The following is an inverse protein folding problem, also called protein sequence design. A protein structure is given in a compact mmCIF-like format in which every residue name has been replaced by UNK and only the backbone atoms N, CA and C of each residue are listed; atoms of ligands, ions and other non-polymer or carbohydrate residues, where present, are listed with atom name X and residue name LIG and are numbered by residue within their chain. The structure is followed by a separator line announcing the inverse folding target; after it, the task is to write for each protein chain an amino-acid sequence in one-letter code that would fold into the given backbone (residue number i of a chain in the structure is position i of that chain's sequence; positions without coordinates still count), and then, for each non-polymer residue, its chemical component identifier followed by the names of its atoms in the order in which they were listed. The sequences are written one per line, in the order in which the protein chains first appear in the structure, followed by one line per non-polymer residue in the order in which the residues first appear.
data_IF_908112606486
#
_entry.id   IF_908112606486
#
_cell.length_a   1.000
_cell.length_b   1.000
_cell.length_c   1.000
_cell.angle_alpha   90.00
_cell.angle_beta   90.00
_cell.angle_gamma   90.00
#
_symmetry.space_group_name_H-M   'P 1'
#
loop_
_entity.id
_entity.type
_entity.pdbx_description
1 polymer ?
#
# COMPACT_ATOMS: atom_id res chain seq x y z
N UNK A 1 36.14 -0.07 -9.72
CA UNK A 1 38.04 -0.54 -10.18
C UNK A 1 38.14 -0.48 -9.69
N UNK A 2 39.43 -0.94 -8.09
CA UNK A 2 40.58 -0.35 -7.39
C UNK A 2 41.36 -0.89 -7.41
N UNK A 3 42.81 -0.14 -7.41
CA UNK A 3 44.04 -1.22 -7.62
C UNK A 3 44.44 -2.00 -6.51
N UNK A 4 43.82 -2.06 -5.45
CA UNK A 4 43.63 -3.57 -4.69
C UNK A 4 43.05 -4.35 -4.93
N UNK A 5 42.22 -4.55 -5.94
CA UNK A 5 41.38 -5.46 -6.01
C UNK A 5 41.26 -6.91 -5.46
N UNK A 6 43.05 -7.60 -5.59
CA UNK A 6 43.24 -8.60 -4.69
C UNK A 6 43.13 -8.93 -3.33
N UNK A 7 43.86 -7.57 -2.55
CA UNK A 7 43.11 -7.22 -1.16
C UNK A 7 41.84 -7.40 -0.79
N UNK A 8 41.01 -6.76 -1.50
CA UNK A 8 39.45 -6.46 -1.14
C UNK A 8 38.72 -8.17 -1.14
N UNK A 9 39.14 -8.89 -1.93
CA UNK A 9 38.83 -10.32 -1.90
C UNK A 9 38.99 -11.14 -0.40
N UNK A 10 39.95 -10.19 0.47
CA UNK A 10 40.43 -11.63 1.52
C UNK A 10 39.82 -11.09 2.75
N UNK A 11 40.17 -11.13 3.96
CA UNK A 11 40.36 -11.14 5.47
C UNK A 11 38.59 -10.82 5.76
N UNK A 12 38.42 -9.30 6.61
CA UNK A 12 37.65 -8.49 7.00
C UNK A 12 36.71 -7.81 6.09
N UNK A 13 37.78 -7.56 4.21
CA UNK A 13 37.02 -6.72 3.51
C UNK A 13 35.74 -7.71 2.73
N UNK A 14 36.11 -9.03 2.70
CA UNK A 14 35.31 -10.33 2.28
C UNK A 14 33.97 -10.61 2.95
N UNK A 15 34.06 -10.63 4.25
CA UNK A 15 32.95 -10.54 5.46
C UNK A 15 32.31 -9.80 5.18
N UNK A 16 32.55 -8.28 4.97
CA UNK A 16 31.92 -7.22 4.99
C UNK A 16 31.06 -6.92 3.65
N UNK A 17 31.81 -7.20 1.94
CA UNK A 17 31.14 -7.77 1.19
C UNK A 17 29.93 -8.49 0.98
N UNK A 18 30.56 -9.55 1.79
CA UNK A 18 29.58 -10.84 1.53
C UNK A 18 28.39 -11.26 2.46
N UNK A 19 28.40 -11.05 3.62
CA UNK A 19 28.03 -11.26 4.85
C UNK A 19 26.68 -9.84 5.30
N UNK A 20 27.89 -8.49 4.84
CA UNK A 20 26.98 -7.29 5.64
C UNK A 20 26.30 -6.95 4.20
N UNK A 21 27.08 -6.70 2.64
CA UNK A 21 26.35 -6.26 2.11
C UNK A 21 25.64 -7.07 0.78
N UNK A 22 25.75 -8.38 1.28
CA UNK A 22 25.01 -9.64 0.30
C UNK A 22 25.68 -9.58 -1.02
N UNK A 23 27.14 -9.40 -1.13
CA UNK A 23 27.41 -9.53 -2.57
C UNK A 23 28.00 -10.80 -3.15
N UNK A 24 28.04 -11.25 -4.44
CA UNK A 24 28.47 -12.57 -4.33
C UNK A 24 30.36 -12.23 -4.78
N UNK A 25 30.36 -13.37 -5.13
CA UNK A 25 31.86 -13.45 -5.83
C UNK A 25 32.03 -13.77 -7.28
N UNK A 26 32.56 -12.71 -8.21
CA UNK A 26 32.63 -13.01 -9.47
C UNK A 26 34.38 -13.09 -10.20
N UNK A 27 34.07 -14.11 -10.25
CA UNK A 27 35.64 -14.84 -10.88
C UNK A 27 36.17 -13.87 -12.57
N UNK A 28 34.99 -13.56 -13.17
CA UNK A 28 35.39 -13.21 -13.89
C UNK A 28 34.90 -11.74 -14.47
N UNK A 29 35.46 -10.32 -13.79
CA UNK A 29 36.31 -10.04 -13.87
C UNK A 29 36.34 -10.50 -12.39
N UNK A 30 37.39 -10.13 -11.52
CA UNK A 30 37.59 -11.00 -9.88
C UNK A 30 37.04 -9.79 -8.87
N UNK A 31 36.17 -10.12 -8.35
CA UNK A 31 35.41 -8.76 -7.72
C UNK A 31 34.08 -9.50 -7.37
N UNK A 32 33.37 -8.50 -6.65
CA UNK A 32 32.10 -8.74 -5.96
C UNK A 32 31.05 -8.43 -6.86
N UNK A 33 30.01 -8.88 -7.02
CA UNK A 33 28.96 -8.42 -7.74
C UNK A 33 27.62 -8.50 -7.20
N UNK A 34 26.58 -7.98 -7.11
CA UNK A 34 25.56 -7.95 -7.02
C UNK A 34 24.21 -7.88 -7.74
N UNK A 35 23.21 -8.90 -7.92
CA UNK A 35 21.87 -8.46 -8.65
C UNK A 35 20.85 -7.77 -8.24
N UNK A 36 20.44 -6.96 -8.93
CA UNK A 36 20.19 -5.66 -9.11
C UNK A 36 18.89 -5.07 -7.82
N UNK A 37 19.19 -6.00 -6.93
CA UNK A 37 17.59 -5.55 -5.46
C UNK A 37 18.88 -4.75 -4.97
N UNK A 38 18.63 -3.14 -4.52
CA UNK A 38 18.91 -3.13 -3.72
C UNK A 38 20.41 -2.10 -3.55
N UNK A 39 20.48 -2.17 -4.90
CA UNK A 39 22.26 -1.88 -5.26
C UNK A 39 22.57 -0.34 -4.96
N UNK A 40 21.52 0.36 -4.83
CA UNK A 40 21.30 2.01 -4.59
C UNK A 40 22.50 2.32 -3.48
N UNK A 41 21.84 1.68 -2.79
CA UNK A 41 22.08 1.86 -1.27
C UNK A 41 23.60 0.92 -0.77
N UNK A 42 23.07 -0.24 -0.89
CA UNK A 42 24.57 -0.89 -0.91
C UNK A 42 25.80 -0.40 -1.92
N UNK A 43 26.03 0.34 -2.82
CA UNK A 43 26.45 0.89 -3.39
C UNK A 43 27.56 2.22 -2.67
N UNK A 44 26.43 2.86 -2.25
CA UNK A 44 26.89 3.76 -1.02
C UNK A 44 27.81 3.24 0.13
N UNK A 45 27.42 2.79 0.62
CA UNK A 45 27.82 1.49 1.75
C UNK A 45 29.08 1.11 1.53
N UNK A 46 29.23 0.62 0.43
CA UNK A 46 30.60 -0.37 -0.17
C UNK A 46 31.78 1.31 -0.34
N UNK A 47 30.97 2.04 -0.78
CA UNK A 47 32.35 3.32 -1.20
C UNK A 47 32.85 4.00 0.19
N UNK A 48 31.39 4.50 1.13
CA UNK A 48 31.86 4.70 2.45
C UNK A 48 33.14 4.00 2.91
N UNK A 49 32.63 2.50 2.81
CA UNK A 49 33.77 1.88 3.80
C UNK A 49 35.04 1.84 3.35
N UNK A 50 34.78 1.69 2.06
CA UNK A 50 36.13 1.20 0.93
C UNK A 50 37.23 2.83 0.97
N UNK A 51 36.67 4.22 1.29
CA UNK A 51 36.88 5.77 1.44
C UNK A 51 37.53 5.28 2.81
N UNK A 52 36.87 4.86 3.84
CA UNK A 52 37.70 4.57 5.42
C UNK A 52 38.82 3.93 5.47
N UNK A 53 38.92 3.23 4.50
CA UNK A 53 39.73 2.20 3.88
C UNK A 53 41.23 2.66 3.22
N UNK A 54 41.04 4.02 3.06
CA UNK A 54 41.79 4.93 1.91
C UNK A 54 42.28 4.40 0.66
N UNK A 55 40.98 3.68 0.35
CA UNK A 55 41.21 2.80 -0.77
C UNK A 55 40.54 4.22 -2.14
N UNK A 56 41.45 3.81 -2.75
CA UNK A 56 40.63 4.90 -4.29
C UNK A 56 39.81 4.44 -4.97
N UNK A 57 38.55 4.73 -5.35
CA UNK A 57 37.32 3.80 -5.86
C UNK A 57 37.13 4.87 -7.26
N UNK A 58 37.26 4.05 -8.04
CA UNK A 58 36.98 4.77 -9.42
C UNK A 58 35.88 3.93 -9.74
N UNK A 59 34.28 5.11 -10.51
CA UNK A 59 33.57 4.88 -10.61
C UNK A 59 33.15 4.59 -12.45
N UNK A 60 32.69 3.96 -13.00
CA UNK A 60 32.07 3.78 -14.62
C UNK A 60 31.11 4.97 -14.46
N UNK A 61 30.34 5.18 -15.81
CA UNK A 61 29.31 5.73 -16.06
C UNK A 61 28.08 5.43 -15.44
N UNK A 62 27.98 4.32 -15.21
CA UNK A 62 26.57 3.61 -14.93
C UNK A 62 26.39 4.40 -12.99
N UNK A 63 27.74 3.81 -12.23
CA UNK A 63 27.76 3.91 -11.13
C UNK A 63 28.34 5.58 -10.65
N UNK A 64 28.42 6.14 -11.13
CA UNK A 64 28.49 7.68 -11.28
C UNK A 64 26.87 8.02 -11.16
N UNK A 65 26.37 7.73 -12.32
CA UNK A 65 24.91 8.20 -12.58
C UNK A 65 24.47 7.70 -11.15
N UNK A 66 23.94 6.93 -11.00
CA UNK A 66 23.42 5.87 -9.52
C UNK A 66 23.65 6.91 -8.40
N UNK A 67 25.08 7.24 -8.05
CA UNK A 67 25.68 7.75 -6.87
C UNK A 67 25.13 9.45 -6.90
N UNK A 68 25.17 10.25 -8.15
CA UNK A 68 24.44 11.56 -8.31
C UNK A 68 22.75 11.21 -8.09
N UNK A 69 22.04 10.21 -8.70
CA UNK A 69 21.24 9.96 -8.27
C UNK A 69 20.88 9.70 -6.78
N UNK A 70 20.86 9.00 -6.22
CA UNK A 70 20.82 8.92 -4.63
C UNK A 70 21.13 10.34 -3.52
N UNK A 71 22.12 11.42 -4.60
CA UNK A 71 22.08 12.27 -3.59
C UNK A 71 21.21 13.58 -3.98
N UNK A 72 20.94 13.11 -5.37
CA UNK A 72 19.77 13.98 -5.55
C UNK A 72 18.70 13.97 -5.33
N UNK A 73 18.46 12.36 -4.94
CA UNK A 73 16.86 12.27 -3.94
C UNK A 73 17.03 12.67 -2.29
N UNK A 74 18.48 12.50 -1.92
CA UNK A 74 18.36 12.88 -0.38
C UNK A 74 18.25 14.51 -0.31
N UNK A 75 18.96 15.19 -1.60
CA UNK A 75 18.46 17.13 -1.72
C UNK A 75 16.96 17.36 -1.93
N UNK A 76 16.50 16.29 -2.00
CA UNK A 76 14.68 16.47 -2.36
C UNK A 76 14.09 15.82 -1.36
N UNK A 77 14.43 15.30 -0.34
CA UNK A 77 13.90 14.43 0.48
C UNK A 77 14.00 15.35 1.77
N UNK A 78 15.20 16.43 1.76
CA UNK A 78 15.16 17.53 2.58
C UNK A 78 14.74 18.30 2.71
N UNK A 79 14.85 19.20 1.34
CA UNK A 79 14.02 19.93 0.87
C UNK A 79 12.42 19.95 1.58
N UNK A 80 11.90 18.75 0.70
CA UNK A 80 10.65 18.07 1.18
C UNK A 80 10.14 17.94 2.47
N UNK A 81 10.95 17.66 3.44
CA UNK A 81 10.69 17.86 4.65
C UNK A 81 11.17 19.39 5.70
N UNK A 82 11.28 20.34 4.74
CA UNK A 82 11.32 21.45 5.22
C UNK A 82 10.54 22.14 4.52
N UNK A 83 9.83 21.84 3.59
CA UNK A 83 8.92 22.41 3.09
C UNK A 83 7.44 22.00 3.38
N UNK A 84 7.42 20.72 3.51
CA UNK A 84 6.29 20.35 4.30
C UNK A 84 5.97 20.52 6.08
N UNK A 85 7.05 20.78 6.60
CA UNK A 85 6.84 21.71 8.00
C UNK A 85 6.33 22.98 7.96
N UNK A 86 6.96 23.76 6.72
CA UNK A 86 6.40 25.41 6.72
C UNK A 86 4.86 25.21 6.65
N UNK A 87 4.43 24.04 5.43
CA UNK A 87 3.27 24.34 4.68
C UNK A 87 2.67 24.00 5.84
N UNK A 88 2.73 22.37 7.15
CA UNK A 88 1.90 22.64 8.27
C UNK A 88 1.70 23.61 9.06
N UNK A 89 2.40 24.49 8.84
CA UNK A 89 2.43 26.23 9.80
C UNK A 89 1.25 26.67 9.58
N UNK A 90 1.61 27.03 7.64
CA UNK A 90 0.65 27.84 7.32
C UNK A 90 -0.54 27.74 6.68
N UNK A 91 -1.51 28.70 7.46
CA UNK A 91 -2.72 28.61 7.22
C UNK A 91 -2.67 28.93 5.16
N UNK A 92 -3.33 28.10 4.54
CA UNK A 92 -3.24 27.99 2.67
C UNK A 92 -5.14 27.69 2.70
N UNK A 93 -5.67 29.45 1.98
CA UNK A 93 -6.74 29.23 1.64
C UNK A 93 -7.55 29.45 0.36
N UNK A 94 -6.45 29.17 -0.44
CA UNK A 94 -6.71 28.85 -1.82
C UNK A 94 -6.09 28.53 -2.24
N UNK A 95 -5.61 28.06 -3.69
CA UNK A 95 -4.67 27.00 -4.59
C UNK A 95 -5.22 27.34 -5.92
N UNK A 96 -4.92 27.77 -7.26
CA UNK A 96 -5.21 27.80 -8.46
C UNK A 96 -5.03 26.78 -8.82
N UNK A 97 -5.80 25.61 -9.73
CA UNK A 97 -5.75 24.39 -10.45
C UNK A 97 -6.29 25.03 -12.06
N UNK A 98 -5.58 24.71 -13.01
CA UNK A 98 -5.58 25.03 -14.17
C UNK A 98 -6.94 23.90 -14.34
N UNK A 99 -7.47 24.41 -15.58
CA UNK A 99 -8.80 23.68 -15.81
C UNK A 99 -9.85 22.83 -15.17
N UNK A 100 -9.49 22.94 -13.34
CA UNK A 100 -10.89 22.50 -12.10
C UNK A 100 -12.24 23.31 -12.22
N UNK A 101 -13.21 22.80 -12.61
CA UNK A 101 -14.44 23.20 -12.73
C UNK A 101 -15.05 22.97 -11.13
N UNK A 102 -14.77 22.22 -10.65
CA UNK A 102 -15.24 21.57 -9.07
C UNK A 102 -14.54 22.40 -7.97
N UNK A 103 -15.17 23.26 -7.27
CA UNK A 103 -14.47 23.91 -6.36
C UNK A 103 -14.00 22.82 -5.23
N UNK A 104 -13.00 23.36 -4.77
CA UNK A 104 -11.74 22.05 -3.72
C UNK A 104 -12.80 23.03 -2.31
N UNK A 105 -13.18 21.79 -1.42
CA UNK A 105 -13.06 22.60 -0.35
C UNK A 105 -12.14 22.60 0.53
N UNK A 106 -11.96 23.33 1.62
CA UNK A 106 -11.29 23.99 2.70
C UNK A 106 -10.39 23.33 3.10
N UNK A 107 -10.48 22.54 3.95
CA UNK A 107 -9.68 20.88 3.62
C UNK A 107 -8.68 20.38 2.89
N UNK A 108 -9.08 20.36 1.54
CA UNK A 108 -8.43 19.96 0.40
C UNK A 108 -7.55 20.54 0.00
N UNK A 109 -7.48 21.91 0.09
CA UNK A 109 -6.55 23.08 -0.19
C UNK A 109 -5.41 23.13 0.01
N UNK A 110 -5.10 22.70 1.86
CA UNK A 110 -3.87 22.28 1.86
C UNK A 110 -2.96 21.23 1.54
N UNK A 111 -3.97 20.20 1.60
CA UNK A 111 -3.99 18.90 1.00
C UNK A 111 -2.75 18.74 -0.95
N UNK A 112 -3.65 19.85 -1.41
CA UNK A 112 -3.64 19.76 -2.83
C UNK A 112 -2.08 20.36 -2.60
N UNK A 113 -1.80 21.42 -1.88
CA UNK A 113 -0.43 22.61 -1.69
C UNK A 113 1.05 21.54 -1.55
N UNK A 114 0.42 20.28 -0.59
CA UNK A 114 1.51 19.55 0.12
C UNK A 114 1.61 18.86 -1.14
N UNK A 115 1.00 17.57 -1.96
CA UNK A 115 1.32 16.97 -2.63
C UNK A 115 2.10 17.66 -4.08
N UNK A 116 1.54 19.11 -4.07
CA UNK A 116 2.36 19.82 -5.23
C UNK A 116 3.79 20.13 -4.89
N UNK A 117 4.05 20.90 -3.51
CA UNK A 117 5.36 21.51 -3.02
C UNK A 117 6.27 19.93 -2.74
N UNK A 118 6.09 19.44 -2.02
CA UNK A 118 6.53 18.26 -1.55
C UNK A 118 6.98 17.26 -2.89
N UNK A 119 8.04 17.12 -3.27
CA UNK A 119 8.37 15.96 -4.29
C UNK A 119 7.87 14.68 -4.39
N UNK A 120 7.62 14.10 -3.21
CA UNK A 120 7.11 12.42 -2.66
C UNK A 120 6.74 12.76 -1.42
N UNK A 121 4.84 12.28 -1.52
CA UNK A 121 4.42 12.39 -0.23
C UNK A 121 3.13 11.69 -0.40
N UNK A 122 2.85 11.57 0.88
CA UNK A 122 1.72 10.72 1.57
C UNK A 122 0.19 11.70 1.31
N UNK A 123 -0.84 11.26 1.20
CA UNK A 123 -2.16 11.13 1.63
C UNK A 123 -2.79 10.34 2.57
N UNK A 124 -2.65 10.47 4.05
CA UNK A 124 -3.26 9.46 4.94
C UNK A 124 -4.72 10.25 5.50
N UNK A 125 -5.55 10.49 4.85
CA UNK A 125 -6.59 11.33 5.02
C UNK A 125 -7.90 10.41 4.80
N UNK A 126 -8.36 10.74 6.13
CA UNK A 126 -9.65 9.81 5.98
C UNK A 126 -10.36 9.18 5.20
N UNK A 127 -11.22 8.26 4.55
CA UNK A 127 -12.59 7.74 3.13
C UNK A 127 -13.05 9.20 3.43
N UNK A 128 -13.05 9.25 2.00
CA UNK A 128 -14.85 10.34 1.85
C UNK A 128 -14.22 11.77 1.88
N UNK A 129 -12.59 12.21 1.79
CA UNK A 129 -12.22 13.12 2.67
C UNK A 129 -11.81 14.17 1.17
N UNK A 130 -11.96 13.11 -0.27
CA UNK A 130 -11.46 13.53 -2.03
C UNK A 130 -10.25 13.17 -1.76
N UNK A 131 -9.70 11.99 -1.79
CA UNK A 131 -8.09 11.81 -2.12
C UNK A 131 -7.84 11.60 -3.79
N UNK A 132 -8.49 11.51 -4.00
CA UNK A 132 -8.73 11.49 -5.29
C UNK A 132 -8.54 13.31 -6.11
N UNK A 133 -10.14 13.61 -5.76
CA UNK A 133 -9.51 14.94 -5.87
C UNK A 133 -8.29 16.06 -5.59
N UNK A 134 -8.24 15.49 -4.65
CA UNK A 134 -6.76 15.90 -4.55
C UNK A 134 -5.57 15.31 -5.22
N UNK A 135 -5.43 14.45 -5.69
CA UNK A 135 -4.35 14.00 -6.58
C UNK A 135 -4.49 14.46 -7.68
N UNK A 136 -6.08 14.54 -8.49
CA UNK A 136 -5.94 15.00 -9.75
C UNK A 136 -5.89 16.58 -9.64
N UNK A 137 -6.20 17.83 -9.01
CA UNK A 137 -5.80 18.80 -9.13
C UNK A 137 -4.34 19.10 -8.46
N UNK A 138 -3.55 18.57 -7.82
CA UNK A 138 -2.27 18.24 -8.13
C UNK A 138 -1.88 18.21 -8.98
N UNK A 139 -1.98 16.89 -9.57
CA UNK A 139 -1.25 16.61 -11.18
C UNK A 139 -1.72 17.99 -12.37
N UNK A 140 -3.00 18.31 -12.38
CA UNK A 140 -3.55 19.12 -13.15
C UNK A 140 -2.33 20.36 -13.15
N UNK A 141 -2.04 21.27 -11.68
CA UNK A 141 -1.09 22.02 -11.59
C UNK A 141 0.23 21.36 -11.78
N UNK A 142 0.70 20.21 -11.62
CA UNK A 142 2.06 19.90 -11.85
C UNK A 142 2.04 19.85 -13.58
N UNK A 143 1.29 19.00 -14.37
CA UNK A 143 0.87 19.05 -15.91
C UNK A 143 1.15 20.56 -16.39
N UNK A 144 0.60 21.28 -15.86
CA UNK A 144 0.92 22.86 -16.32
C UNK A 144 2.06 23.56 -16.00
N UNK A 145 2.94 22.88 -14.97
CA UNK A 145 4.73 23.62 -14.83
C UNK A 145 5.35 22.36 -15.67
N UNK A 146 5.10 21.72 -16.51
CA UNK A 146 5.60 21.02 -17.53
C UNK A 146 6.43 19.79 -16.22
N UNK A 147 5.40 19.43 -15.34
CA UNK A 147 6.67 18.71 -14.24
C UNK A 147 6.00 17.70 -14.77
N UNK A 148 5.11 17.32 -15.00
CA UNK A 148 5.22 15.86 -15.16
C UNK A 148 3.87 15.62 -16.73
N UNK A 149 3.96 14.23 -17.09
CA UNK A 149 3.21 14.26 -18.51
C UNK A 149 1.98 13.29 -17.97
N UNK A 150 2.30 12.38 -17.30
CA UNK A 150 1.25 10.98 -17.32
C UNK A 150 0.92 10.91 -15.41
N UNK A 151 -0.66 10.76 -15.43
CA UNK A 151 -0.57 10.46 -14.25
C UNK A 151 -0.79 8.26 -14.25
N UNK A 152 -0.57 8.00 -13.31
CA UNK A 152 -0.45 6.59 -13.31
C UNK A 152 -0.78 5.94 -11.81
N UNK A 153 -1.63 5.17 -11.97
CA UNK A 153 -2.16 4.92 -10.33
C UNK A 153 -2.38 3.50 -10.48
N UNK A 154 -1.58 2.99 -9.41
CA UNK A 154 -2.32 1.75 -8.50
C UNK A 154 -2.85 1.19 -7.53
N UNK A 155 -3.82 0.90 -7.84
CA UNK A 155 -5.00 0.52 -6.63
C UNK A 155 -6.24 -0.62 -6.98
N UNK A 156 -6.92 -0.81 -6.06
CA UNK A 156 -7.53 -1.83 -6.47
C UNK A 156 -8.73 -1.61 -8.04
N UNK A 157 -9.05 -3.03 -8.31
CA UNK A 157 -9.77 -2.59 -9.30
C UNK A 157 -10.74 -2.26 -9.25
N UNK A 158 -11.69 -1.68 -8.00
CA UNK A 158 -12.72 -1.41 -7.90
C UNK A 158 -12.82 0.31 -7.70
N UNK A 159 -11.62 1.19 -7.79
CA UNK A 159 -11.10 2.64 -7.48
C UNK A 159 -11.25 2.83 -8.91
N UNK A 160 -11.32 2.13 -10.06
CA UNK A 160 -10.89 2.43 -11.41
C UNK A 160 -11.80 3.13 -12.15
N UNK A 161 -13.33 2.54 -11.81
CA UNK A 161 -14.21 3.89 -12.10
C UNK A 161 -14.54 4.95 -11.34
N UNK A 162 -13.88 5.13 -10.38
CA UNK A 162 -14.51 6.38 -9.24
C UNK A 162 -13.45 6.91 -9.86
N UNK A 163 -11.80 7.01 -10.51
CA UNK A 163 -10.90 7.94 -10.50
C UNK A 163 -11.46 8.74 -12.03
N UNK A 164 -11.87 7.43 -12.82
CA UNK A 164 -12.68 8.41 -14.02
C UNK A 164 -14.00 9.05 -13.52
N UNK A 165 -14.54 9.19 -13.04
CA UNK A 165 -16.11 9.35 -12.59
C UNK A 165 -15.15 11.02 -11.56
N UNK A 166 -14.59 11.11 -10.68
CA UNK A 166 -14.06 11.51 -10.05
C UNK A 166 -13.27 12.91 -11.00
N UNK A 167 -12.30 12.64 -12.01
CA UNK A 167 -11.79 13.36 -13.12
C UNK A 167 -12.93 14.20 -14.06
N UNK A 168 -13.99 13.28 -14.00
CA UNK A 168 -15.31 14.20 -14.83
C UNK A 168 -15.69 14.91 -13.96
N UNK A 169 -16.26 15.16 -12.67
CA UNK A 169 -16.30 15.91 -11.74
C UNK A 169 -15.33 16.89 -11.34
N UNK A 170 -14.47 16.43 -11.38
CA UNK A 170 -13.70 17.80 -11.64
C UNK A 170 -13.37 18.73 -12.73
N UNK A 171 -13.17 18.41 -13.70
CA UNK A 171 -12.57 19.00 -15.58
C UNK A 171 -13.84 19.39 -16.34
N UNK A 172 -15.27 18.66 -16.15
CA UNK A 172 -15.98 18.51 -17.04
C UNK A 172 -15.84 17.65 -18.29
N UNK A 173 -14.88 17.06 -18.20
CA UNK A 173 -14.33 16.50 -19.53
C UNK A 173 -13.92 14.93 -19.09
N UNK A 174 -14.25 14.16 -20.20
CA UNK A 174 -13.76 12.80 -20.17
C UNK A 174 -11.72 12.64 -20.23
N UNK A 175 -11.72 12.12 -19.41
CA UNK A 175 -9.99 11.87 -19.59
C UNK A 175 -9.45 10.59 -20.61
N UNK A 176 -8.36 10.73 -21.55
CA UNK A 176 -8.03 9.73 -21.65
C UNK A 176 -7.38 8.85 -21.11
N UNK A 177 -7.89 7.45 -20.31
CA UNK A 177 -7.56 6.68 -19.75
C UNK A 177 -7.11 5.49 -20.22
N UNK A 178 -6.56 4.76 -19.80
CA UNK A 178 -6.36 3.38 -20.50
C UNK A 178 -6.05 2.71 -18.82
N UNK A 179 -7.07 1.44 -18.73
CA UNK A 179 -6.88 0.50 -18.05
C UNK A 179 -6.33 -0.96 -18.25
N UNK A 180 -5.62 -1.20 -17.53
CA UNK A 180 -4.48 -2.29 -17.62
C UNK A 180 -4.95 -3.04 -17.31
N UNK A 181 -6.05 -4.10 -18.00
CA UNK A 181 -6.25 -5.38 -17.58
C UNK A 181 -6.73 -6.62 -18.49
N UNK A 182 -7.24 -7.45 -18.26
CA UNK A 182 -7.25 -8.74 -19.51
C UNK A 182 -5.94 -9.52 -19.68
N UNK A 183 -6.29 -10.42 -20.22
CA UNK A 183 -5.13 -11.42 -20.62
C UNK A 183 -3.94 -10.98 -20.96
N UNK A 184 -2.65 -11.54 -21.20
CA UNK A 184 -1.40 -11.62 -22.32
C UNK A 184 -2.24 -11.09 -23.50
N UNK A 185 -2.60 -12.08 -24.76
CA UNK A 185 -3.02 -11.58 -25.38
C UNK A 185 -3.77 -10.31 -25.81
N UNK A 186 -4.91 -10.01 -25.09
CA UNK A 186 -4.97 -8.71 -24.88
C UNK A 186 -4.39 -7.45 -24.76
N UNK A 187 -3.40 -7.63 -24.78
CA UNK A 187 -2.24 -6.96 -24.48
C UNK A 187 -1.09 -6.71 -25.35
N UNK A 188 -1.20 -6.99 -26.69
CA UNK A 188 -0.85 -6.74 -28.08
C UNK A 188 -0.26 -5.23 -28.31
N UNK A 189 -1.00 -4.33 -28.03
CA UNK A 189 -0.71 -3.10 -27.87
C UNK A 189 -0.41 -2.06 -26.97
N UNK A 190 -0.09 -2.51 -26.12
CA UNK A 190 0.10 -2.70 -24.84
C UNK A 190 0.62 -1.45 -24.23
N UNK A 191 2.16 -0.86 -25.06
CA UNK A 191 3.29 -0.14 -25.42
C UNK A 191 2.36 1.20 -25.70
N UNK A 192 2.04 0.78 -26.96
CA UNK A 192 1.47 2.23 -27.64
C UNK A 192 0.23 2.75 -26.72
N UNK A 193 -0.64 1.91 -25.93
CA UNK A 193 -1.78 2.03 -25.58
C UNK A 193 -1.20 2.93 -24.16
N UNK A 194 -0.52 2.69 -23.57
CA UNK A 194 0.54 3.62 -22.48
C UNK A 194 1.08 4.97 -22.81
N UNK A 195 1.64 4.86 -23.76
CA UNK A 195 2.36 5.61 -24.68
C UNK A 195 1.10 6.77 -24.59
N UNK A 196 0.03 6.20 -25.66
CA UNK A 196 -1.03 7.63 -25.89
C UNK A 196 -2.12 8.05 -25.24
N UNK A 197 -2.14 7.70 -23.63
CA UNK A 197 -2.88 7.51 -22.49
C UNK A 197 -2.53 8.53 -21.86
N UNK A 198 -3.62 9.66 -21.00
CA UNK A 198 -3.06 11.01 -20.31
C UNK A 198 -2.99 10.07 -18.77
N UNK A 199 -4.05 9.20 -18.20
CA UNK A 199 -4.13 8.38 -17.30
C UNK A 199 -3.71 7.19 -17.11
N UNK A 200 -3.43 6.23 -16.54
CA UNK A 200 -3.14 5.12 -16.77
C UNK A 200 -3.87 4.21 -15.38
N UNK A 201 -4.32 3.41 -14.99
CA UNK A 201 -5.29 2.49 -13.74
C UNK A 201 -5.08 1.26 -13.90
N UNK A 202 -4.07 0.62 -12.86
CA UNK A 202 -3.74 -0.87 -12.80
C UNK A 202 -3.61 -1.49 -11.35
N UNK A 203 -4.04 -2.56 -11.41
CA UNK A 203 -4.29 -3.27 -10.35
C UNK A 203 -2.63 -3.64 -9.64
N UNK A 204 -2.46 -3.60 -8.50
CA UNK A 204 -0.92 -4.05 -8.23
C UNK A 204 -0.57 -5.59 -8.66
N UNK A 205 -1.56 -6.46 -8.92
CA UNK A 205 -0.93 -7.96 -9.46
C UNK A 205 -0.64 -7.14 -11.33
N UNK A 206 -1.44 -6.52 -11.48
CA UNK A 206 -1.08 -6.11 -13.69
C UNK A 206 0.46 -5.12 -13.45
N UNK A 207 0.93 -4.29 -12.44
CA UNK A 207 2.03 -3.29 -12.31
C UNK A 207 3.16 -4.51 -12.10
N UNK A 208 2.75 -5.52 -10.77
CA UNK A 208 3.83 -6.51 -11.17
C UNK A 208 4.08 -7.32 -12.55
N UNK A 209 3.00 -8.04 -13.14
CA UNK A 209 3.09 -8.58 -14.22
C UNK A 209 3.56 -7.89 -15.03
N UNK A 210 3.46 -6.60 -15.44
CA UNK A 210 4.09 -5.72 -16.22
C UNK A 210 5.76 -4.39 -16.33
N UNK A 211 6.02 -4.78 -15.01
CA UNK A 211 6.99 -4.43 -14.26
C UNK A 211 7.73 -3.69 -15.40
N UNK A 212 8.30 -4.15 -16.60
CA UNK A 212 9.69 -3.94 -17.34
C UNK A 212 8.79 -2.80 -18.28
N UNK A 213 7.91 -3.14 -19.18
CA UNK A 213 6.78 -2.39 -19.47
C UNK A 213 6.74 -0.98 -19.12
N UNK A 214 6.62 -1.31 -17.77
CA UNK A 214 6.10 0.05 -17.09
C UNK A 214 7.86 0.71 -16.79
N UNK A 215 9.11 0.34 -16.34
CA UNK A 215 9.75 0.62 -16.40
C UNK A 215 10.59 1.70 -17.37
N UNK A 216 10.21 1.06 -18.74
CA UNK A 216 10.25 1.93 -19.81
C UNK A 216 9.83 2.45 -20.57
N UNK A 217 8.39 2.82 -19.80
CA UNK A 217 7.51 3.83 -20.16
C UNK A 217 7.70 5.13 -19.16
N UNK A 218 8.45 4.66 -17.56
CA UNK A 218 8.98 5.71 -16.95
C UNK A 218 10.43 6.55 -17.18
N UNK A 219 10.96 5.68 -18.21
CA UNK A 219 11.83 6.43 -18.69
C UNK A 219 11.90 7.07 -19.94
N UNK A 220 10.92 7.00 -20.38
CA UNK A 220 10.06 7.93 -21.50
C UNK A 220 9.42 9.08 -21.33
N UNK A 221 8.64 8.91 -20.10
CA UNK A 221 7.96 10.13 -19.89
C UNK A 221 7.98 10.61 -18.31
N UNK A 222 7.47 12.13 -17.98
CA UNK A 222 7.53 12.17 -17.02
C UNK A 222 6.76 11.57 -16.06
N UNK A 223 6.26 10.69 -15.12
CA UNK A 223 5.21 10.31 -15.02
C UNK A 223 4.96 10.58 -13.22
N UNK A 224 3.57 10.63 -13.26
CA UNK A 224 3.22 10.73 -11.39
C UNK A 224 2.85 9.61 -11.31
N UNK A 225 3.14 8.98 -10.41
CA UNK A 225 2.91 7.33 -9.75
C UNK A 225 2.47 7.14 -8.53
N UNK A 226 1.12 6.64 -8.43
CA UNK A 226 0.26 7.11 -7.22
C UNK A 226 0.00 5.87 -7.09
N UNK A 227 -0.37 5.42 -5.40
CA UNK A 227 -0.38 4.30 -5.14
C UNK A 227 -1.79 4.28 -4.21
N UNK A 228 -2.80 3.59 -4.73
CA UNK A 228 -4.04 3.79 -3.82
C UNK A 228 -4.51 2.37 -3.21
N UNK A 229 -5.22 2.97 -2.16
CA UNK A 229 -5.09 2.03 -0.65
C UNK A 229 -3.52 1.68 -0.54
N UNK A 230 -2.67 2.22 -0.88
CA UNK A 230 -0.98 1.79 0.06
C UNK A 230 -1.24 0.64 0.59
N UNK A 231 -1.67 0.40 1.16
CA UNK A 231 -1.58 -0.35 2.56
C UNK A 231 -1.79 -1.92 2.17
N UNK A 232 -1.90 -1.95 0.66
CA UNK A 232 -1.35 -3.20 -0.40
C UNK A 232 0.00 -3.74 -0.30
N UNK A 233 0.59 -2.82 -0.20
CA UNK A 233 2.19 -3.29 -0.44
C UNK A 233 2.63 -3.01 0.99
N UNK A 234 2.34 -2.93 2.74
CA UNK A 234 2.25 -3.79 3.97
C UNK A 234 3.47 -4.25 4.26
N UNK A 235 3.71 -5.65 3.53
CA UNK A 235 4.56 -6.85 3.71
C UNK A 235 5.84 -5.74 4.53
N UNK A 236 6.23 -6.22 5.41
CA UNK A 236 7.39 -5.60 5.71
C UNK A 236 8.33 -6.66 5.95
N UNK A 237 8.09 -7.87 5.76
CA UNK A 237 8.71 -9.10 5.41
C UNK A 237 9.40 -9.57 3.92
N UNK A 238 8.52 -8.59 3.45
CA UNK A 238 9.21 -8.46 1.71
C UNK A 238 7.79 -9.08 1.11
N UNK A 239 7.39 -9.36 -0.19
CA UNK A 239 6.27 -9.77 -1.01
C UNK A 239 6.20 -9.58 -2.54
N UNK A 240 6.04 -10.20 -3.32
CA UNK A 240 6.26 -10.12 -4.74
C UNK A 240 5.59 -8.39 -5.15
N UNK A 241 4.25 -8.17 -4.83
CA UNK A 241 3.68 -6.76 -4.47
C UNK A 241 4.48 -5.48 -4.50
N UNK A 242 5.24 -5.72 -2.98
CA UNK A 242 5.95 -4.74 -1.81
C UNK A 242 7.25 -4.33 -3.23
N UNK A 243 7.84 -5.35 -3.30
CA UNK A 243 9.39 -5.73 -3.15
C UNK A 243 9.41 -4.91 -5.28
N UNK A 244 8.51 -5.46 -5.97
CA UNK A 244 8.08 -5.06 -7.25
C UNK A 244 7.44 -3.56 -7.55
N UNK A 245 6.68 -3.00 -6.80
CA UNK A 245 6.56 -1.93 -6.32
C UNK A 245 7.40 -0.82 -6.39
N UNK A 246 8.19 -1.23 -5.75
CA UNK A 246 9.33 -0.24 -5.02
C UNK A 246 10.32 -0.21 -5.85
N UNK A 247 10.48 -1.34 -6.63
CA UNK A 247 11.81 -1.48 -7.92
C UNK A 247 10.89 -0.91 -8.99
N UNK A 248 9.97 0.09 -8.87
CA UNK A 248 9.35 0.56 -10.25
C UNK A 248 9.84 2.02 -9.80
N UNK A 249 9.24 2.43 -8.88
CA UNK A 249 9.81 3.99 -7.56
C UNK A 249 10.64 4.86 -8.15
N UNK A 250 12.32 4.38 -8.25
CA UNK A 250 13.25 5.15 -8.82
C UNK A 250 12.85 6.01 -10.21
N UNK A 251 12.26 5.03 -11.07
CA UNK A 251 12.01 5.48 -12.69
C UNK A 251 11.02 6.55 -12.34
N UNK A 252 10.21 6.69 -11.81
CA UNK A 252 8.84 8.03 -11.67
C UNK A 252 9.58 8.92 -11.30
N UNK A 253 9.03 9.95 -12.14
CA UNK A 253 9.52 11.45 -12.02
C UNK A 253 8.97 11.60 -10.38
N UNK A 254 7.62 11.80 -10.04
CA UNK A 254 7.27 12.26 -8.76
C UNK A 254 5.84 11.05 -8.36
N UNK A 255 6.45 10.73 -7.32
CA UNK A 255 5.36 9.56 -6.10
C UNK A 255 4.65 10.26 -5.39
N UNK A 256 3.16 9.27 -5.21
CA UNK A 256 2.44 9.69 -3.92
C UNK A 256 1.71 8.35 -3.26
N UNK A 257 1.53 8.16 -2.31
CA UNK A 257 0.55 6.88 -1.59
C UNK A 257 -0.90 7.74 -0.95
N UNK A 258 -1.73 7.14 -1.28
CA UNK A 258 -2.86 7.30 -0.66
C UNK A 258 -2.98 6.32 0.61
N UNK A 259 -3.75 6.02 1.50
CA UNK A 259 -4.58 5.57 2.35
C UNK A 259 -5.43 5.94 3.62
N UNK A 260 -6.85 5.62 3.81
CA UNK A 260 -7.17 6.08 5.15
C UNK A 260 -6.44 5.25 6.11
N UNK A 261 -5.74 4.32 6.20
CA UNK A 261 -5.74 3.51 6.67
C UNK A 261 -4.31 2.68 6.73
N UNK A 262 -3.11 3.60 7.04
CA UNK A 262 -1.26 3.71 6.80
C UNK A 262 -1.12 2.79 7.63
N UNK A 263 -1.31 2.34 9.15
CA UNK A 263 -0.88 1.31 9.91
C UNK A 263 -2.16 0.26 10.16
N UNK A 264 -2.61 -0.38 8.98
CA UNK A 264 -3.53 -1.32 9.39
C UNK A 264 -3.33 -2.58 10.66
N UNK A 265 -2.14 -2.96 10.53
CA UNK A 265 -1.69 -4.31 11.18
C UNK A 265 -0.29 -3.40 12.34
N UNK A 266 0.75 -3.49 11.92
CA UNK A 266 1.74 -3.20 12.68
C UNK A 266 2.34 -1.79 12.07
N UNK A 267 3.47 -1.15 12.79
CA UNK A 267 4.02 0.04 12.55
C UNK A 267 4.96 -0.48 11.60
N UNK A 268 5.73 -1.58 11.34
CA UNK A 268 6.24 -2.31 10.36
C UNK A 268 5.30 -1.96 8.87
N UNK A 269 4.31 -1.65 8.99
CA UNK A 269 3.49 -1.60 7.20
C UNK A 269 4.06 0.16 6.89
N UNK A 270 4.29 0.67 7.53
CA UNK A 270 5.34 1.77 7.00
C UNK A 270 6.28 2.04 6.33
N UNK A 271 6.86 0.84 6.44
CA UNK A 271 8.78 0.83 6.04
C UNK A 271 8.05 0.96 4.44
N UNK A 272 7.74 -0.07 4.04
CA UNK A 272 7.62 -0.45 2.39
C UNK A 272 6.83 0.89 1.84
N UNK A 273 6.03 1.88 2.65
CA UNK A 273 5.01 2.66 1.96
C UNK A 273 5.74 3.99 1.64
N UNK A 274 6.90 4.44 2.46
CA UNK A 274 7.94 5.08 2.41
C UNK A 274 8.97 4.82 2.20
N UNK A 275 9.36 3.59 1.73
CA UNK A 275 10.40 3.70 0.72
C UNK A 275 10.23 3.66 -0.85
N UNK A 276 9.02 3.22 -0.97
CA UNK A 276 8.58 3.67 -2.22
C UNK A 276 7.85 4.92 -2.11
N UNK A 277 8.02 6.42 -1.59
CA UNK A 277 8.35 7.37 -1.83
C UNK A 277 9.74 7.87 -1.84
N UNK A 278 10.86 7.22 -0.85
CA UNK A 278 12.12 7.47 -0.92
C UNK A 278 12.99 6.04 -0.93
N UNK A 279 13.02 5.66 -2.44
CA UNK A 279 13.69 4.35 -1.96
C UNK A 279 15.02 4.17 -1.98
N UNK A 280 15.68 5.02 -2.50
CA UNK A 280 17.16 5.23 -2.29
C UNK A 280 17.90 6.30 -1.14
N UNK A 281 16.43 6.69 -0.32
CA UNK A 281 17.21 7.41 0.97
C UNK A 281 15.28 6.98 1.72
N UNK A 282 15.33 5.52 2.14
CA UNK A 282 14.47 5.54 3.14
C UNK A 282 13.89 6.71 4.38
N UNK A 283 13.05 7.23 4.68
CA UNK A 283 13.42 8.22 6.21
C UNK A 283 13.20 7.41 7.12
N UNK A 284 12.31 6.32 6.86
CA UNK A 284 13.05 5.09 8.62
C UNK A 284 14.59 4.19 8.39
N UNK A 285 15.07 4.56 7.41
CA UNK A 285 16.48 3.93 7.76
C UNK A 285 15.87 2.74 6.97
N UNK A 286 17.15 1.62 7.31
CA UNK A 286 17.18 0.29 6.65
C UNK A 286 16.05 -0.56 6.95
N UNK A 287 15.14 -1.41 6.71
CA UNK A 287 14.53 -2.74 7.27
C UNK A 287 15.29 -3.21 8.31
N UNK A 288 16.15 -3.92 8.22
CA UNK A 288 16.99 -4.00 9.70
C UNK A 288 17.43 -2.91 11.15
N UNK A 289 17.34 -1.60 10.95
CA UNK A 289 17.60 -1.03 11.42
C UNK A 289 16.22 -0.52 12.44
N UNK A 290 15.22 -0.58 11.22
CA UNK A 290 13.80 0.42 11.65
C UNK A 290 13.24 -1.01 12.56
N UNK A 291 13.33 -2.30 12.30
CA UNK A 291 12.91 -3.01 13.07
C UNK A 291 13.35 -3.01 14.50
N UNK A 292 15.04 -3.03 14.69
CA UNK A 292 15.73 -3.25 15.36
C UNK A 292 15.81 -1.93 16.49
N UNK A 293 15.02 -1.35 16.25
CA UNK A 293 14.63 0.57 16.29
C UNK A 293 13.11 0.06 17.56
N UNK A 294 12.74 -0.27 16.40
CA UNK A 294 11.09 -0.90 17.25
C UNK A 294 11.09 -1.74 18.29
N UNK A 295 12.20 -3.14 18.05
CA UNK A 295 12.01 -3.99 19.23
C UNK A 295 12.51 -3.94 20.19
N UNK A 296 13.52 -2.98 20.10
CA UNK A 296 14.40 -2.05 21.54
C UNK A 296 13.72 -1.75 22.32
N UNK A 297 13.25 0.02 21.57
CA UNK A 297 11.89 0.60 22.59
C UNK A 297 11.00 1.28 21.44
N UNK A 298 9.95 0.78 21.47
CA UNK A 298 8.86 1.00 20.78
C UNK A 298 8.48 2.72 20.54
N UNK A 299 8.34 2.96 22.18
CA UNK A 299 7.89 4.55 22.40
C UNK A 299 8.69 5.11 21.91
N UNK A 300 10.21 5.39 21.87
CA UNK A 300 11.34 6.19 21.50
C UNK A 300 11.13 6.00 19.75
N UNK A 301 10.51 4.51 19.51
CA UNK A 301 10.67 4.62 17.56
C UNK A 301 9.90 5.36 17.00
N UNK A 302 8.12 5.06 17.89
CA UNK A 302 7.29 5.62 17.42
C UNK A 302 7.17 7.51 17.06
N UNK A 303 8.18 7.83 18.54
CA UNK A 303 8.41 9.26 18.38
C UNK A 303 9.18 9.86 17.22
N UNK A 304 10.51 8.88 16.85
CA UNK A 304 10.84 9.51 15.97
C UNK A 304 10.57 9.04 14.14
N UNK A 305 9.67 8.00 14.55
CA UNK A 305 8.77 7.45 13.20
C UNK A 305 7.61 9.15 12.79
N UNK A 306 7.26 9.51 13.85
CA UNK A 306 6.45 10.65 13.81
C UNK A 306 7.25 12.11 13.03
N UNK A 307 8.24 12.31 14.15
CA UNK A 307 9.17 13.64 13.18
C UNK A 307 9.78 13.09 11.93
N UNK A 308 9.82 12.00 11.71
CA UNK A 308 10.48 11.77 10.44
C UNK A 308 9.35 11.73 9.32
N UNK A 309 8.29 11.21 9.80
CA UNK A 309 7.17 11.22 8.78
C UNK A 309 6.25 12.78 8.44
N UNK A 310 6.45 13.21 9.79
CA UNK A 310 5.09 14.42 10.11
C UNK A 310 5.05 15.45 9.01
N UNK A 311 6.71 15.64 8.22
CA UNK A 311 6.30 16.88 7.08
C UNK A 311 6.29 16.08 5.81
N UNK A 312 6.01 14.96 5.52
CA UNK A 312 6.35 13.88 4.39
C UNK A 312 4.56 13.62 4.11
N UNK A 313 3.66 13.82 4.73
CA UNK A 313 2.36 13.03 4.79
C UNK A 313 1.51 14.31 5.22
N UNK A 314 0.37 14.68 4.30
CA UNK A 314 -0.92 15.61 4.47
C UNK A 314 -2.11 14.51 5.36
N UNK A 315 -2.81 14.81 6.49
CA UNK A 315 -3.78 14.08 7.23
C UNK A 315 -4.92 14.90 7.02
N UNK A 316 -6.30 14.90 6.63
CA UNK A 316 -7.47 15.28 7.46
C UNK A 316 -8.47 14.33 8.25
N UNK A 317 -8.71 14.68 9.06
CA UNK A 317 -9.26 13.82 10.51
C UNK A 317 -10.90 14.00 9.98
N UNK A 318 -11.50 12.58 10.28
CA UNK A 318 -12.85 13.18 10.53
C UNK A 318 -13.66 14.10 11.27
N UNK A 319 -13.60 14.62 12.02
CA UNK A 319 -13.54 15.66 13.07
C UNK A 319 -13.19 17.16 11.74
N UNK A 320 -12.76 17.19 10.94
CA UNK A 320 -11.81 18.25 10.06
C UNK A 320 -12.88 18.27 9.03
N UNK A 321 -13.86 17.63 8.62
CA UNK A 321 -14.69 17.29 7.72
C UNK A 321 -16.31 17.74 7.97
N UNK A 322 -16.37 18.01 9.04
CA UNK A 322 -17.38 18.71 9.92
C UNK A 322 -19.14 18.16 9.74
N UNK A 323 -18.36 16.76 9.26
CA UNK A 323 -19.80 15.79 9.40
C UNK A 323 -20.89 16.07 10.77
N UNK A 324 -22.19 15.70 10.40
CA UNK A 324 -22.54 15.38 11.30
C UNK A 324 -23.03 14.69 12.53
N UNK A 325 -23.05 14.47 13.67
CA UNK A 325 -22.38 13.56 15.14
C UNK A 325 -23.57 12.51 14.02
N UNK A 326 -22.98 11.22 13.95
CA UNK A 326 -23.45 9.71 13.77
C UNK A 326 -24.40 9.82 14.60
N UNK A 327 -25.66 9.32 14.06
CA UNK A 327 -26.88 8.10 14.98
C UNK A 327 -26.41 6.72 14.74
N UNK A 328 -26.35 6.32 15.97
CA UNK A 328 -26.61 4.98 15.99
C UNK A 328 -27.53 4.36 16.48
N UNK A 329 -28.41 3.40 15.22
CA UNK A 329 -29.65 2.91 15.50
C UNK A 329 -28.92 1.64 16.01
N UNK A 330 -28.72 0.35 17.19
CA UNK A 330 -29.17 -1.00 17.46
C UNK A 330 -30.07 -1.55 17.40
N UNK A 331 -29.91 -2.86 16.25
CA UNK A 331 -31.67 -3.30 15.87
C UNK A 331 -31.04 -4.95 16.10
N UNK A 332 -31.68 -5.35 17.50
CA UNK A 332 -31.11 -6.58 18.12
C UNK A 332 -31.96 -7.79 17.16
N UNK A 333 -31.73 -8.64 16.05
CA UNK A 333 -32.05 -9.75 15.36
C UNK A 333 -32.15 -10.60 15.96
N UNK A 334 -33.47 -11.72 16.47
CA UNK A 334 -33.22 -12.80 16.73
C UNK A 334 -32.79 -14.12 16.14
N UNK A 335 -31.83 -14.93 15.83
CA UNK A 335 -31.48 -16.12 14.77
C UNK A 335 -32.49 -16.56 14.00
N UNK A 336 -32.56 -17.20 12.94
CA UNK A 336 -34.42 -17.93 12.91
C UNK A 336 -33.89 -19.55 13.33
N UNK A 337 -34.22 -20.55 13.65
CA UNK A 337 -34.37 -22.03 14.07
C UNK A 337 -33.04 -22.61 12.97
N UNK A 338 -32.97 -22.85 12.08
CA UNK A 338 -31.54 -23.31 11.61
C UNK A 338 -30.72 -22.37 11.54
N UNK A 339 -30.36 -21.06 11.71
CA UNK A 339 -29.67 -20.55 11.58
C UNK A 339 -28.90 -20.97 12.91
N UNK A 340 -30.03 -20.93 14.14
CA UNK A 340 -29.33 -20.92 15.24
C UNK A 340 -28.93 -22.25 15.61
N UNK A 341 -29.47 -23.35 14.97
CA UNK A 341 -28.95 -24.64 15.24
C UNK A 341 -27.79 -24.73 14.36
N UNK A 342 -27.22 -24.10 13.33
CA UNK A 342 -25.74 -24.44 12.64
C UNK A 342 -24.97 -23.14 13.93
N UNK A 343 -25.33 -22.19 14.18
CA UNK A 343 -23.96 -21.27 14.97
C UNK A 343 -24.06 -21.86 16.55
N UNK A 344 -25.42 -22.70 17.31
CA UNK A 344 -24.83 -23.22 18.33
C UNK A 344 -23.91 -24.36 18.09
N UNK A 345 -24.04 -25.37 17.07
CA UNK A 345 -23.87 -26.19 17.06
C UNK A 345 -21.72 -26.04 16.60
N UNK A 346 -22.02 -25.08 16.00
CA UNK A 346 -20.41 -24.63 15.57
C UNK A 346 -19.67 -23.66 17.37
N UNK A 347 -20.79 -23.03 17.17
CA UNK A 347 -20.18 -22.21 18.87
C UNK A 347 -19.72 -23.66 20.10
N UNK A 348 -20.60 -24.79 20.25
CA UNK A 348 -19.90 -25.87 20.94
C UNK A 348 -18.65 -26.73 21.06
N UNK A 349 -18.42 -26.65 19.20
CA UNK A 349 -17.22 -27.46 18.69
C UNK A 349 -16.07 -26.38 19.11
N UNK A 350 -16.67 -25.15 18.68
CA UNK A 350 -14.99 -24.11 19.25
C UNK A 350 -14.85 -24.15 20.38
N UNK A 351 -15.73 -24.10 21.81
CA UNK A 351 -15.83 -24.09 22.78
C UNK A 351 -14.74 -25.31 23.46
N UNK A 352 -15.10 -26.77 22.76
CA UNK A 352 -14.56 -27.82 23.27
C UNK A 352 -13.17 -27.97 22.21
N UNK A 353 -12.89 -27.00 22.08
CA UNK A 353 -11.57 -27.23 20.74
C UNK A 353 -10.87 -26.16 22.00
N UNK A 354 -11.16 -24.86 22.56
CA UNK A 354 -10.28 -24.15 22.97
C UNK A 354 -10.01 -24.72 24.39
N UNK A 355 -10.80 -25.78 24.76
CA UNK A 355 -10.73 -26.37 26.09
C UNK A 355 -9.70 -27.28 26.11
N UNK A 356 -9.38 -28.12 24.57
CA UNK A 356 -8.79 -29.33 25.26
C UNK A 356 -7.04 -29.28 23.97
N UNK A 357 -6.55 -27.76 24.42
CA UNK A 357 -5.34 -27.44 23.40
C UNK A 357 -4.63 -26.40 24.36
N UNK A 358 -3.74 -26.80 25.75
CA UNK A 358 -2.87 -25.48 26.19
C UNK A 358 -1.51 -25.63 24.73
N UNK A 359 -0.60 -24.66 25.08
CA UNK A 359 0.66 -24.31 24.43
C UNK A 359 1.13 -24.11 23.21
N UNK A 360 0.53 -23.40 22.87
CA UNK A 360 1.44 -22.39 21.50
C UNK A 360 1.00 -21.07 21.14
N UNK A 361 1.12 -20.37 22.13
CA UNK A 361 0.67 -18.61 22.00
C UNK A 361 0.68 -17.96 20.45
N UNK A 362 1.50 -18.46 19.63
CA UNK A 362 1.78 -17.53 18.72
C UNK A 362 0.28 -18.48 17.16
N UNK A 363 0.57 -19.64 16.89
CA UNK A 363 -0.51 -20.68 16.37
C UNK A 363 -1.70 -20.94 17.11
N UNK A 364 -2.06 -20.20 18.11
CA UNK A 364 -3.83 -20.26 18.50
C UNK A 364 -4.32 -18.90 18.70
N UNK A 365 -3.43 -18.18 18.27
CA UNK A 365 -3.88 -16.70 17.45
C UNK A 365 -4.93 -16.61 16.53
N UNK A 366 -3.66 -17.43 15.43
CA UNK A 366 -4.49 -17.33 13.98
C UNK A 366 -5.66 -18.33 13.99
N UNK A 367 -5.48 -19.15 14.72
CA UNK A 367 -6.60 -20.54 14.76
C UNK A 367 -7.76 -19.93 15.32
N UNK A 368 -7.39 -19.50 16.33
CA UNK A 368 -9.07 -18.64 17.27
C UNK A 368 -9.30 -18.03 16.12
N UNK A 369 -8.91 -16.58 15.83
CA UNK A 369 -9.45 -15.65 14.85
C UNK A 369 -10.42 -16.41 13.66
N UNK A 370 -9.90 -17.55 13.12
CA UNK A 370 -10.24 -18.15 12.00
C UNK A 370 -11.88 -19.07 12.42
N UNK A 371 -11.91 -19.64 13.61
CA UNK A 371 -12.98 -20.26 14.37
C UNK A 371 -13.82 -18.76 14.51
N UNK A 372 -13.61 -17.51 15.07
CA UNK A 372 -14.12 -16.46 15.15
C UNK A 372 -15.67 -16.33 14.29
N UNK A 373 -14.13 -16.03 12.70
CA UNK A 373 -15.13 -15.99 11.50
C UNK A 373 -15.96 -16.68 11.10
N UNK A 374 -15.23 -17.94 11.42
CA UNK A 374 -16.73 -19.08 11.02
C UNK A 374 -18.14 -18.75 12.14
N UNK A 375 -17.81 -18.45 13.39
CA UNK A 375 -18.86 -17.85 13.96
C UNK A 375 -19.62 -16.75 13.41
N UNK A 376 -18.87 -15.93 13.25
CA UNK A 376 -19.95 -14.34 12.71
C UNK A 376 -20.49 -14.95 11.21
N UNK A 377 -20.16 -15.44 10.34
CA UNK A 377 -20.34 -16.39 9.20
C UNK A 377 -21.59 -16.97 9.33
N UNK A 378 -21.98 -17.92 10.47
CA UNK A 378 -22.78 -18.72 10.69
C UNK A 378 -24.09 -17.78 11.54
N UNK A 379 -23.55 -16.58 12.07
CA UNK A 379 -24.41 -15.46 12.81
C UNK A 379 -24.95 -14.67 11.64
N UNK A 380 -24.51 -14.33 10.05
CA UNK A 380 -24.59 -13.41 9.14
C UNK A 380 -25.27 -14.46 8.17
N UNK A 381 -25.05 -15.27 7.83
CA UNK A 381 -25.74 -16.28 6.63
C UNK A 381 -24.58 -17.50 6.70
N UNK A 382 -25.55 -18.34 7.23
CA UNK A 382 -24.95 -19.80 7.24
C UNK A 382 -24.69 -20.58 5.59
N UNK A 383 -25.27 -20.21 4.74
CA UNK A 383 -24.77 -20.16 3.28
C UNK A 383 -22.92 -19.75 3.25
N UNK A 384 -22.48 -19.15 4.19
CA UNK A 384 -21.00 -18.77 3.59
C UNK A 384 -20.20 -20.01 4.05
N UNK A 385 -20.68 -20.82 4.98
CA UNK A 385 -20.02 -22.08 5.53
C UNK A 385 -19.79 -22.91 4.64
N UNK A 386 -20.61 -23.53 3.55
CA UNK A 386 -20.59 -23.97 2.40
C UNK A 386 -19.30 -24.44 1.85
N UNK A 387 -18.95 -23.59 1.24
CA UNK A 387 -17.35 -23.52 0.67
C UNK A 387 -16.11 -24.48 1.39
N UNK A 388 -15.84 -24.37 2.87
CA UNK A 388 -15.52 -25.17 3.49
C UNK A 388 -15.77 -26.57 4.32
N UNK A 389 -16.77 -26.96 3.85
CA UNK A 389 -16.93 -28.50 4.54
C UNK A 389 -16.33 -29.50 5.10
N UNK A 390 -15.28 -29.56 3.70
CA UNK A 390 -14.51 -30.72 3.73
C UNK A 390 -13.16 -30.64 5.20
N UNK A 391 -12.98 -29.05 5.67
CA UNK A 391 -12.05 -29.03 6.71
C UNK A 391 -12.63 -29.04 8.06
N UNK A 392 -14.17 -29.28 7.81
CA UNK A 392 -14.97 -29.10 9.22
C UNK A 392 -15.38 -30.51 9.30
N UNK A 393 -15.19 -31.59 9.62
CA UNK A 393 -15.93 -32.88 10.03
C UNK A 393 -16.77 -32.44 11.28
N UNK A 394 -18.13 -31.36 10.90
CA UNK A 394 -19.35 -31.51 11.52
C UNK A 394 -19.90 -32.83 12.39
N UNK A 395 -19.88 -32.86 13.17
CA UNK A 395 -21.18 -33.95 13.75
C UNK A 395 -22.27 -34.20 13.16
N UNK A 396 -22.83 -35.16 12.80
CA UNK A 396 -24.42 -35.13 12.91
C UNK A 396 -25.23 -34.51 13.64
N UNK A 397 -25.56 -33.34 13.72
CA UNK A 397 -26.71 -33.47 14.65
C UNK A 397 -28.02 -33.52 13.98
N UNK A 398 -29.05 -34.17 14.17
CA UNK A 398 -30.39 -34.02 14.21
C UNK A 398 -31.10 -33.20 14.66
N UNK A 399 -31.64 -31.91 14.20
CA UNK A 399 -32.92 -31.19 14.29
C UNK A 399 -33.40 -31.43 13.29
N UNK A 400 -34.37 -32.24 12.77
CA UNK A 400 -35.56 -33.06 11.73
C UNK A 400 -35.30 -33.96 10.83
N UNK A 401 -33.56 -34.29 11.50
CA UNK A 401 -33.52 -36.01 10.33
C UNK A 401 -32.37 -35.66 9.52
N UNK A 402 -32.24 -34.17 9.38
CA UNK A 402 -31.10 -32.97 8.15
C UNK A 402 -29.54 -33.24 9.35
N UNK A 403 -28.73 -33.46 8.45
CA UNK A 403 -27.14 -33.02 9.11
C UNK A 403 -27.22 -32.18 8.96
N UNK A 404 -26.15 -30.90 9.90
CA UNK A 404 -25.90 -29.80 9.58
C UNK A 404 -25.17 -29.55 8.49
N UNK A 405 -24.73 -30.07 7.77
CA UNK A 405 -23.96 -30.14 6.33
C UNK A 405 -25.05 -30.13 5.52
N UNK A 406 -25.97 -31.01 5.29
CA UNK A 406 -27.70 -30.56 4.37
C UNK A 406 -28.13 -29.25 4.59
N UNK A 407 -27.92 -28.94 5.81
CA UNK A 407 -28.50 -27.39 6.22
C UNK A 407 -28.03 -26.41 5.57
N UNK A 408 -26.23 -26.37 6.08
CA UNK A 408 -25.38 -25.08 5.44
C UNK A 408 -25.89 -25.51 3.96
N UNK A 409 -25.49 -26.45 3.13
CA UNK A 409 -25.64 -26.71 1.64
C UNK A 409 -26.95 -26.42 1.17
N UNK A 410 -28.09 -26.29 1.92
CA UNK A 410 -29.70 -26.25 1.11
C UNK A 410 -29.82 -24.97 1.93
N UNK A 411 -29.39 -24.01 3.22
CA UNK A 411 -29.76 -22.99 3.66
C UNK A 411 -30.97 -21.72 3.21
N UNK A 412 -30.27 -21.64 2.04
CA UNK A 412 -31.18 -21.04 1.40
C UNK A 412 -32.77 -21.00 0.78
N UNK A 413 -32.77 -22.46 1.09
CA UNK A 413 -34.29 -23.79 0.64
C UNK A 413 -34.85 -23.16 1.72
N UNK A 414 -34.39 -23.13 3.14
CA UNK A 414 -35.32 -23.41 4.40
C UNK A 414 -35.34 -21.97 5.14
N UNK A 415 -34.70 -20.81 4.90
CA UNK A 415 -35.06 -19.53 5.61
C UNK A 415 -33.69 -18.77 4.95
N UNK A 416 -34.66 -17.39 4.95
CA UNK A 416 -33.44 -15.99 4.43
C UNK A 416 -32.80 -16.00 5.77
N UNK A 417 -31.58 -15.67 6.05
CA UNK A 417 -30.72 -14.98 7.45
C UNK A 417 -31.26 -13.87 7.61
N UNK A 418 -31.46 -14.32 9.25
CA UNK A 418 -32.27 -13.02 9.65
C UNK A 418 -31.62 -11.80 9.97
N UNK A 419 -30.67 -11.13 9.62
CA UNK A 419 -30.07 -10.00 9.63
C UNK A 419 -30.40 -9.40 7.99
N UNK A 420 -29.82 -10.20 6.94
CA UNK A 420 -30.24 -9.73 6.06
C UNK A 420 -32.02 -9.51 5.41
N UNK A 421 -32.98 -10.30 6.17
CA UNK A 421 -34.41 -10.18 6.33
C UNK A 421 -34.48 -8.68 6.82
N UNK A 422 -33.71 -8.36 7.87
CA UNK A 422 -33.97 -7.22 8.32
C UNK A 422 -33.52 -6.08 8.13
N UNK A 423 -32.45 -6.30 7.25
CA UNK A 423 -31.83 -5.26 6.87
C UNK A 423 -32.79 -5.04 5.67
N UNK A 424 -33.52 -5.78 4.79
CA UNK A 424 -33.93 -5.61 3.75
C UNK A 424 -35.49 -5.00 4.15
N UNK A 425 -36.27 -5.24 5.33
CA UNK A 425 -37.06 -4.40 6.30
C UNK A 425 -36.59 -2.84 6.67
N UNK A 426 -35.71 -2.55 6.48
CA UNK A 426 -35.20 -1.18 7.04
C UNK A 426 -35.35 -0.42 5.90
N UNK A 427 -36.15 0.93 6.02
CA UNK A 427 -36.61 2.18 5.14
C UNK A 427 -34.95 2.88 5.34
N UNK A 428 -34.35 2.62 3.95
CA UNK A 428 -33.12 3.42 3.91
C UNK A 428 -33.65 4.99 3.55
N UNK A 429 -33.70 5.39 4.87
CA UNK A 429 -33.92 6.95 4.89
C UNK A 429 -32.91 7.56 4.56
N UNK A 430 -32.73 8.13 2.92
CA UNK A 430 -31.61 8.74 2.31
C UNK A 430 -31.88 10.12 3.10
N UNK A 431 -30.67 10.65 3.85
CA UNK A 431 -31.77 12.06 3.83
C UNK A 431 -30.98 13.04 2.74
N UNK A 432 -31.36 13.38 2.09
CA UNK A 432 -31.53 14.17 1.04
C UNK A 432 -31.49 15.66 1.34
N UNK A 433 -30.77 15.36 1.25
CA UNK A 433 -29.86 17.32 1.64
C UNK A 433 -28.76 17.59 0.53
#
# INVERSE_FOLDING_TARGET
KTDRAPEILKGMHRIFFLNILEFEISDEPPGYKKNNSGIHKVLLDAVKYLNNQETEVEFNSEAREVILNIQEEAKKLIRSKVIGATLKNKKINSIIVPGLKRELKKYQIPAVAHLVNIENGANFSVPGSGKTSVVLAAYSILKSRDEVDKLVVIGPRSSFMPWEEEYYECFHKKPSVFRLTGSIAARRHLHRDLSSSEIILMSYQMACNESEELIKLFRNCKSFLVLDESHNIKRFEGGIWSDTIISLAPYAKRRAILSGTPVPNSILDLWSQTTFLWPDNPPLGTKDRFRHNIDKDEKSALKEIKENLYPLYWRVRKKDLNLPKPYFHYIKVKMKPYQKAVYNTLAVKVLSDIIKEPEERSKLRDWRKAKMVRLLQAASNPSLLSKYSEEFKIPPINASGLSIEQVIAKYPNYEMPAKIEAEVRIPVRVAEN
#
